data_IF_867105097162
#
_entry.id   IF_867105097162
#
_cell.length_a   1.000
_cell.length_b   1.000
_cell.length_c   1.000
_cell.angle_alpha   90.00
_cell.angle_beta   90.00
_cell.angle_gamma   90.00
#
_symmetry.space_group_name_H-M   'P 1'
#
loop_
_entity.id
_entity.type
_entity.pdbx_description
1 polymer ?
#
# COMPACT_ATOMS: atom_id res chain seq x y z
N UNK A 1 40.94 -34.97 10.51
CA UNK A 1 41.03 -33.73 8.66
C UNK A 1 40.76 -32.51 9.95
N UNK A 2 41.80 -31.47 9.84
CA UNK A 2 41.87 -29.87 10.67
C UNK A 2 40.49 -29.37 10.43
N UNK A 3 39.27 -29.02 11.27
CA UNK A 3 38.05 -28.50 10.63
C UNK A 3 38.50 -27.08 10.02
N UNK A 4 39.58 -26.77 10.69
CA UNK A 4 39.99 -25.42 9.89
C UNK A 4 40.38 -25.13 8.85
N UNK A 5 40.95 -26.15 8.39
CA UNK A 5 41.16 -26.34 6.59
C UNK A 5 40.35 -26.26 5.74
N UNK A 6 39.40 -27.37 6.00
CA UNK A 6 38.26 -27.27 5.75
C UNK A 6 37.30 -25.96 5.07
N UNK A 7 37.17 -25.00 6.48
CA UNK A 7 36.80 -24.19 6.25
C UNK A 7 37.54 -22.77 5.11
N UNK A 8 38.97 -22.84 5.55
CA UNK A 8 39.73 -22.32 4.23
C UNK A 8 39.52 -22.41 3.32
N UNK A 9 39.12 -23.80 2.94
CA UNK A 9 39.55 -24.61 1.06
C UNK A 9 37.50 -23.96 1.15
N UNK A 10 36.87 -24.02 2.19
CA UNK A 10 35.37 -23.57 1.23
C UNK A 10 35.63 -22.04 1.10
N UNK A 11 36.33 -21.12 1.74
CA UNK A 11 36.27 -19.51 1.43
C UNK A 11 37.25 -19.53 0.27
N UNK A 12 37.80 -20.58 -0.12
CA UNK A 12 38.85 -20.03 -0.95
C UNK A 12 37.88 -20.63 -3.22
N UNK A 13 37.08 -21.61 -2.39
CA UNK A 13 36.27 -21.68 -3.57
C UNK A 13 35.00 -20.88 -3.46
N UNK A 14 34.73 -20.30 -2.38
CA UNK A 14 33.99 -18.97 -2.72
C UNK A 14 34.15 -17.79 -3.26
N UNK A 15 35.54 -17.61 -3.17
CA UNK A 15 35.93 -16.73 -3.69
C UNK A 15 36.11 -16.96 -4.88
N UNK A 16 37.18 -18.02 -5.79
CA UNK A 16 37.34 -18.68 -6.83
C UNK A 16 35.83 -18.30 -7.76
N UNK A 17 34.82 -18.85 -7.30
CA UNK A 17 33.20 -19.06 -7.76
C UNK A 17 32.60 -17.01 -7.74
N UNK A 18 33.35 -16.47 -6.96
CA UNK A 18 32.68 -14.74 -6.50
C UNK A 18 33.56 -14.12 -8.05
N UNK A 19 34.98 -14.10 -8.15
CA UNK A 19 35.67 -13.86 -9.26
C UNK A 19 35.15 -14.42 -10.25
N UNK A 20 34.70 -15.66 -11.03
CA UNK A 20 34.32 -16.04 -11.91
C UNK A 20 32.73 -15.55 -12.29
N UNK A 21 31.64 -15.18 -11.47
CA UNK A 21 30.64 -14.79 -12.07
C UNK A 21 31.07 -12.90 -12.08
N UNK A 22 31.81 -12.62 -11.73
CA UNK A 22 31.87 -10.94 -11.87
C UNK A 22 32.44 -11.07 -13.36
N UNK A 23 33.59 -11.42 -13.89
CA UNK A 23 34.06 -12.06 -15.48
C UNK A 23 32.84 -12.21 -16.24
N UNK A 24 32.18 -13.22 -16.57
CA UNK A 24 30.83 -13.67 -16.98
C UNK A 24 30.17 -12.49 -17.05
N UNK A 25 29.81 -11.59 -15.65
CA UNK A 25 29.17 -10.92 -15.65
C UNK A 25 29.52 -9.42 -17.06
N UNK A 26 30.54 -9.25 -16.52
CA UNK A 26 31.50 -8.01 -17.71
C UNK A 26 31.33 -8.67 -18.88
N UNK A 27 31.06 -10.10 -18.78
CA UNK A 27 31.44 -10.33 -20.61
C UNK A 27 30.34 -10.60 -21.55
N UNK A 28 28.58 -10.55 -20.79
CA UNK A 28 27.90 -10.68 -20.95
C UNK A 28 27.47 -8.96 -21.02
N UNK A 29 27.33 -8.45 -20.17
CA UNK A 29 27.18 -6.94 -20.38
C UNK A 29 28.04 -6.06 -21.83
N UNK A 30 29.34 -6.81 -21.90
CA UNK A 30 29.93 -5.81 -22.87
C UNK A 30 29.34 -6.35 -24.11
N UNK A 31 28.68 -8.19 -24.74
CA UNK A 31 28.41 -8.60 -25.66
C UNK A 31 26.68 -7.99 -25.81
N UNK A 32 25.92 -7.65 -25.07
CA UNK A 32 24.89 -7.14 -24.43
C UNK A 32 24.96 -5.66 -25.53
N UNK A 33 25.73 -4.85 -25.11
CA UNK A 33 26.05 -3.36 -25.41
C UNK A 33 26.68 -3.03 -26.66
N UNK A 34 27.47 -4.26 -27.52
CA UNK A 34 27.99 -4.34 -28.21
C UNK A 34 26.60 -4.32 -29.52
N UNK A 35 25.68 -5.71 -29.16
CA UNK A 35 24.25 -6.24 -29.87
C UNK A 35 24.01 -4.88 -30.06
N UNK A 36 23.18 -4.17 -28.76
CA UNK A 36 22.26 -2.72 -29.03
C UNK A 36 22.61 -1.89 -29.59
N UNK A 37 23.82 -1.48 -29.76
CA UNK A 37 24.70 -0.50 -30.80
C UNK A 37 24.68 -1.25 -32.32
N UNK A 38 24.84 -2.21 -32.52
CA UNK A 38 24.85 -2.68 -33.98
C UNK A 38 23.73 -2.26 -35.21
N UNK A 39 22.44 -2.11 -34.22
CA UNK A 39 21.51 -0.88 -35.45
C UNK A 39 21.81 0.41 -35.32
N UNK A 40 22.58 0.87 -34.52
CA UNK A 40 22.94 2.55 -34.84
C UNK A 40 24.07 2.34 -35.71
N UNK A 41 24.53 1.55 -35.97
CA UNK A 41 26.52 1.43 -36.73
C UNK A 41 26.29 1.24 -37.88
N UNK A 42 25.22 0.21 -38.13
CA UNK A 42 24.69 -0.05 -39.59
C UNK A 42 24.00 0.47 -40.24
N UNK A 43 23.16 1.41 -39.53
CA UNK A 43 21.96 2.32 -39.99
C UNK A 43 23.53 4.04 -40.73
N UNK A 44 24.79 3.92 -40.14
CA UNK A 44 25.70 4.79 -40.22
C UNK A 44 26.50 4.29 -41.65
N UNK A 45 26.45 3.08 -41.42
CA UNK A 45 27.44 2.52 -42.58
C UNK A 45 26.92 2.85 -43.87
N UNK A 46 25.72 2.17 -43.57
CA UNK A 46 24.18 2.79 -45.02
C UNK A 46 24.52 4.00 -45.78
N UNK A 47 24.62 4.80 -44.66
CA UNK A 47 24.32 6.54 -44.87
C UNK A 47 25.80 6.54 -45.59
N UNK A 48 26.98 6.35 -45.42
CA UNK A 48 28.13 6.94 -45.64
C UNK A 48 28.63 5.89 -47.03
N UNK A 49 28.19 5.00 -47.17
CA UNK A 49 28.24 4.33 -48.85
C UNK A 49 27.65 5.28 -50.00
N UNK A 50 28.09 5.31 -50.96
CA UNK A 50 27.82 5.63 -51.98
C UNK A 50 26.59 4.86 -52.60
N UNK A 51 25.37 5.36 -53.06
CA UNK A 51 24.36 4.60 -53.78
C UNK A 51 24.59 3.47 -54.58
N UNK A 52 23.94 2.29 -54.39
CA UNK A 52 24.28 1.23 -55.21
C UNK A 52 23.53 1.47 -56.48
N UNK A 53 24.46 1.17 -57.67
CA UNK A 53 23.54 1.63 -58.62
C UNK A 53 22.30 0.46 -58.79
N UNK A 54 21.10 0.97 -59.23
CA UNK A 54 20.09 0.25 -59.56
C UNK A 54 19.65 -0.48 -60.19
N UNK A 55 19.87 -1.88 -60.09
CA UNK A 55 19.90 -2.46 -61.14
C UNK A 55 18.05 -3.12 -60.67
N UNK A 56 17.14 -3.18 -61.67
CA UNK A 56 15.55 -3.04 -60.78
C UNK A 56 15.46 -4.48 -61.02
N UNK A 57 14.79 -4.51 -59.55
CA UNK A 57 13.38 -5.55 -58.84
C UNK A 57 13.15 -5.47 -57.90
N UNK A 58 11.79 -5.01 -57.77
CA UNK A 58 11.17 -5.06 -56.33
C UNK A 58 11.45 -4.34 -55.20
N UNK A 59 11.15 -3.48 -54.58
CA UNK A 59 11.26 -2.62 -53.80
C UNK A 59 10.54 -2.66 -52.06
N UNK A 60 9.86 -4.01 -52.56
CA UNK A 60 9.33 -4.61 -51.49
C UNK A 60 9.67 -5.45 -50.40
N UNK A 61 10.83 -6.16 -51.15
CA UNK A 61 11.28 -6.84 -50.08
C UNK A 61 12.44 -6.21 -48.78
N UNK A 62 13.29 -5.37 -49.40
CA UNK A 62 14.47 -4.74 -48.48
C UNK A 62 13.52 -3.91 -47.06
N UNK A 63 12.11 -3.34 -46.48
CA UNK A 63 11.55 -3.19 -45.80
C UNK A 63 11.51 -3.79 -44.39
N UNK A 64 11.24 -5.06 -45.32
CA UNK A 64 10.83 -6.33 -44.55
C UNK A 64 11.59 -7.37 -43.93
N UNK A 65 13.08 -7.03 -45.09
CA UNK A 65 14.40 -7.55 -44.35
C UNK A 65 14.83 -7.49 -43.20
N UNK A 66 14.85 -6.00 -42.93
CA UNK A 66 15.42 -4.58 -42.39
C UNK A 66 14.17 -5.11 -40.90
N UNK A 67 13.40 -5.23 -40.62
CA UNK A 67 12.15 -5.12 -39.74
C UNK A 67 12.87 -6.48 -38.75
N UNK A 68 13.01 -7.52 -40.07
CA UNK A 68 13.23 -8.57 -39.42
C UNK A 68 14.42 -8.65 -38.58
N UNK A 69 15.30 -8.27 -39.21
CA UNK A 69 16.63 -8.43 -38.68
C UNK A 69 16.92 -7.75 -37.02
N UNK A 70 16.02 -6.38 -37.38
CA UNK A 70 15.83 -5.66 -36.01
C UNK A 70 15.03 -6.43 -34.47
N UNK A 71 14.09 -6.97 -35.37
CA UNK A 71 13.41 -8.28 -34.23
C UNK A 71 14.52 -8.84 -33.61
N UNK A 72 15.25 -9.49 -34.80
CA UNK A 72 15.92 -10.47 -34.20
C UNK A 72 17.22 -10.16 -33.20
N UNK A 73 18.01 -9.03 -33.32
CA UNK A 73 18.73 -8.06 -32.19
C UNK A 73 18.00 -7.96 -31.30
N UNK A 74 16.79 -7.94 -31.01
CA UNK A 74 15.92 -6.81 -30.20
C UNK A 74 15.69 -8.40 -29.34
N UNK A 75 15.09 -9.53 -29.90
CA UNK A 75 15.52 -10.51 -29.56
C UNK A 75 16.85 -11.32 -28.59
N UNK A 76 17.63 -10.93 -29.16
CA UNK A 76 19.09 -11.27 -28.77
C UNK A 76 19.86 -10.69 -27.46
N UNK A 77 19.29 -9.24 -27.37
CA UNK A 77 19.69 -8.03 -26.72
C UNK A 77 18.63 -8.56 -25.42
N UNK A 78 17.12 -8.68 -25.62
CA UNK A 78 16.57 -10.00 -24.77
C UNK A 78 16.73 -11.08 -23.73
N UNK A 79 17.39 -11.92 -24.49
CA UNK A 79 18.19 -12.44 -23.99
C UNK A 79 19.33 -13.01 -23.29
N UNK A 80 19.92 -11.36 -23.69
CA UNK A 80 21.29 -11.64 -23.07
C UNK A 80 20.76 -10.88 -22.00
N UNK A 81 19.77 -10.18 -21.73
CA UNK A 81 19.83 -8.82 -20.59
C UNK A 81 18.73 -10.18 -19.31
N UNK A 82 18.10 -11.40 -20.12
CA UNK A 82 18.02 -12.35 -19.31
C UNK A 82 19.11 -13.14 -18.46
N UNK A 83 19.94 -12.95 -19.31
CA UNK A 83 20.64 -14.07 -18.52
C UNK A 83 22.08 -13.47 -17.84
N UNK A 84 21.85 -11.88 -17.89
CA UNK A 84 22.48 -11.06 -16.89
C UNK A 84 21.94 -11.41 -15.78
N UNK A 85 20.86 -10.83 -15.14
CA UNK A 85 19.87 -10.98 -14.66
C UNK A 85 20.09 -12.18 -13.63
N UNK A 86 20.07 -13.47 -14.74
CA UNK A 86 20.32 -14.80 -13.62
C UNK A 86 21.69 -14.35 -12.98
N UNK A 87 22.80 -13.96 -13.56
CA UNK A 87 23.95 -13.90 -12.97
C UNK A 87 23.89 -13.18 -11.50
N UNK A 88 23.61 -11.99 -12.34
CA UNK A 88 23.35 -10.67 -10.94
C UNK A 88 22.41 -11.74 -9.79
N UNK A 89 21.17 -12.67 -10.23
CA UNK A 89 20.54 -13.66 -8.99
C UNK A 89 21.52 -14.53 -8.22
N UNK A 90 22.51 -14.67 -8.68
CA UNK A 90 23.99 -15.68 -8.88
C UNK A 90 24.15 -15.24 -7.60
N UNK A 91 24.96 -13.86 -8.07
CA UNK A 91 25.84 -13.06 -7.53
C UNK A 91 25.50 -12.35 -6.06
N UNK A 92 23.81 -11.82 -6.22
CA UNK A 92 22.93 -11.38 -5.37
C UNK A 92 22.72 -12.48 -3.75
N UNK A 93 22.37 -13.80 -4.37
CA UNK A 93 22.31 -14.74 -3.19
C UNK A 93 23.24 -15.40 -2.38
N UNK A 94 24.88 -15.07 -2.87
CA UNK A 94 26.23 -15.32 -1.70
C UNK A 94 25.73 -14.37 -0.95
N UNK A 95 25.66 -12.82 -1.22
CA UNK A 95 25.51 -11.94 -0.09
C UNK A 95 23.99 -12.05 0.88
N UNK A 96 23.17 -13.08 0.17
CA UNK A 96 22.14 -13.19 1.64
C UNK A 96 22.45 -13.66 2.43
N UNK A 97 22.83 -14.84 2.91
CA UNK A 97 22.98 -15.08 4.29
C UNK A 97 23.37 -14.06 5.28
N UNK A 98 24.09 -13.57 4.73
CA UNK A 98 25.30 -12.39 5.32
C UNK A 98 24.13 -11.00 5.83
N UNK A 99 24.00 -10.81 4.50
CA UNK A 99 22.19 -9.32 4.78
C UNK A 99 21.54 -10.05 5.50
N UNK A 100 20.56 -11.25 5.70
CA UNK A 100 19.55 -11.84 6.18
C UNK A 100 20.39 -11.75 7.79
N UNK A 101 21.00 -12.01 8.08
CA UNK A 101 21.78 -12.11 9.54
C UNK A 101 21.62 -10.38 10.23
N UNK A 102 22.70 -9.41 9.23
CA UNK A 102 22.58 -7.99 9.60
C UNK A 102 21.22 -7.40 9.86
N UNK A 103 20.48 -7.58 8.91
CA UNK A 103 18.93 -7.19 8.75
C UNK A 103 18.42 -7.71 9.88
N UNK A 104 18.29 -8.82 10.32
CA UNK A 104 17.74 -9.64 11.81
C UNK A 104 18.24 -8.67 12.53
N UNK A 105 19.66 -9.06 12.91
CA UNK A 105 20.01 -7.89 14.05
C UNK A 105 19.87 -6.44 14.16
N UNK A 106 19.79 -5.54 12.98
CA UNK A 106 19.23 -4.66 13.03
C UNK A 106 17.55 -4.26 13.40
N UNK A 107 16.42 -5.31 12.74
CA UNK A 107 15.92 -5.62 13.41
C UNK A 107 15.00 -5.19 14.80
N UNK A 108 15.81 -6.32 15.56
CA UNK A 108 15.80 -7.16 16.53
C UNK A 108 16.59 -6.30 17.98
N UNK A 109 17.33 -4.71 17.40
CA UNK A 109 18.18 -4.24 18.24
C UNK A 109 17.23 -3.60 19.51
N UNK A 110 17.93 -3.11 19.89
CA UNK A 110 17.14 -2.44 21.86
C UNK A 110 16.43 -1.12 20.99
N UNK A 111 15.22 -1.15 21.30
CA UNK A 111 14.59 0.29 21.33
C UNK A 111 15.64 1.87 21.59
N UNK A 112 16.35 1.26 22.61
CA UNK A 112 17.34 2.43 22.63
C UNK A 112 18.71 2.96 21.75
N UNK A 113 18.32 1.98 21.11
CA UNK A 113 19.63 2.13 19.87
C UNK A 113 19.24 2.65 18.81
N UNK A 114 19.85 3.89 18.20
CA UNK A 114 19.27 4.24 17.01
C UNK A 114 18.95 3.65 15.31
N UNK A 115 18.31 3.95 14.59
CA UNK A 115 18.31 3.25 13.43
C UNK A 115 19.83 3.31 12.88
N UNK A 116 20.36 4.73 13.30
CA UNK A 116 21.30 4.69 12.47
C UNK A 116 22.92 3.57 12.62
N UNK A 117 22.73 3.43 14.23
CA UNK A 117 23.62 3.09 14.72
C UNK A 117 23.51 0.97 14.58
N UNK A 118 22.40 0.63 14.62
CA UNK A 118 21.74 -0.38 14.36
C UNK A 118 22.11 -1.13 12.57
N UNK A 119 21.76 -0.18 11.82
CA UNK A 119 22.19 -0.27 10.38
C UNK A 119 23.64 -0.24 10.07
N UNK A 120 24.50 0.64 10.90
CA UNK A 120 25.97 0.70 10.41
C UNK A 120 26.38 -0.51 10.31
N UNK A 121 26.24 -1.64 11.18
CA UNK A 121 27.50 -3.01 10.74
C UNK A 121 27.13 -3.30 9.42
N UNK A 122 25.51 -3.52 8.66
CA UNK A 122 25.63 -4.06 7.59
C UNK A 122 25.86 -2.79 6.32
N UNK A 123 26.20 -1.48 6.44
CA UNK A 123 26.33 -1.05 5.78
C UNK A 123 28.16 -0.91 5.39
N UNK A 124 28.77 -0.93 6.36
CA UNK A 124 30.01 -1.29 6.47
C UNK A 124 30.29 -2.58 6.14
N UNK A 125 30.02 -3.91 6.25
CA UNK A 125 29.72 -4.84 5.26
C UNK A 125 29.28 -4.79 3.73
N UNK A 126 28.53 -4.34 3.55
CA UNK A 126 27.85 -4.03 1.88
C UNK A 126 29.44 -3.00 1.56
N UNK A 127 29.85 -2.17 2.30
CA UNK A 127 30.56 -1.00 1.62
C UNK A 127 32.20 -1.59 1.07
N UNK A 128 32.55 -2.46 1.87
CA UNK A 128 33.73 -3.56 1.98
C UNK A 128 33.45 -4.58 0.24
N UNK A 129 32.22 -4.93 0.17
CA UNK A 129 32.25 -5.91 -0.59
C UNK A 129 32.02 -5.44 -1.91
N UNK A 130 30.82 -3.96 -2.09
CA UNK A 130 30.44 -3.59 -3.21
C UNK A 130 31.62 -2.46 -3.36
N UNK A 131 32.94 -2.27 -2.71
CA UNK A 131 34.33 -1.73 -3.39
C UNK A 131 34.82 -3.03 -4.10
N UNK A 132 34.88 -4.05 -3.93
CA UNK A 132 35.31 -5.11 -4.29
C UNK A 132 34.68 -5.53 -5.83
N UNK A 133 33.57 -5.22 -5.72
CA UNK A 133 32.44 -5.34 -6.99
C UNK A 133 32.73 -4.85 -7.88
N UNK A 134 33.03 -3.14 -7.42
CA UNK A 134 33.21 -1.99 -8.36
C UNK A 134 34.60 -2.17 -8.56
N UNK A 135 35.38 -3.07 -8.44
CA UNK A 135 36.90 -3.20 -8.76
C UNK A 135 36.99 -4.03 -9.76
N UNK A 136 35.92 -4.94 -10.15
CA UNK A 136 35.98 -6.45 -10.41
C UNK A 136 35.21 -6.10 -11.86
N UNK A 137 34.29 -5.22 -11.52
CA UNK A 137 32.75 -5.08 -12.81
C UNK A 137 33.14 -3.65 -13.68
N UNK A 138 32.71 -3.88 -14.98
CA UNK A 138 32.43 -2.46 -15.67
C UNK A 138 31.00 -1.87 -15.08
N UNK A 139 30.78 -0.76 -15.02
CA UNK A 139 29.97 0.70 -14.06
C UNK A 139 28.44 -0.23 -14.51
N UNK A 140 28.07 -0.58 -16.07
CA UNK A 140 26.63 -1.05 -16.18
C UNK A 140 26.27 -2.21 -15.74
N UNK A 141 27.56 -3.51 -15.24
CA UNK A 141 27.11 -4.14 -14.68
C UNK A 141 27.31 -4.25 -13.08
N UNK A 142 27.87 -3.26 -12.40
CA UNK A 142 27.64 -2.84 -11.61
C UNK A 142 27.00 -2.12 -11.12
N UNK A 143 26.10 -1.28 -11.68
CA UNK A 143 24.92 -0.81 -11.10
C UNK A 143 23.71 -2.12 -11.30
N UNK A 144 24.08 -2.53 -12.43
CA UNK A 144 22.92 -3.64 -12.75
C UNK A 144 23.41 -5.03 -11.28
N UNK A 145 24.13 -4.61 -10.86
CA UNK A 145 24.56 -5.75 -8.98
C UNK A 145 24.15 -4.91 -8.35
N UNK A 146 23.81 -3.81 -8.39
CA UNK A 146 23.56 -3.02 -6.99
C UNK A 146 21.78 -2.94 -7.07
N UNK A 147 21.36 -2.92 -8.19
CA UNK A 147 19.66 -3.18 -8.14
C UNK A 147 18.93 -4.88 -7.53
N UNK A 148 20.28 -5.79 -7.98
CA UNK A 148 19.78 -7.33 -7.39
C UNK A 148 20.25 -7.23 -5.83
N UNK A 149 21.41 -6.48 -5.57
CA UNK A 149 21.58 -6.33 -3.75
C UNK A 149 20.79 -5.57 -3.18
N UNK A 150 19.97 -4.77 -3.79
CA UNK A 150 18.96 -3.72 -3.38
C UNK A 150 17.94 -4.73 -3.30
N UNK A 151 17.17 -5.53 -4.01
CA UNK A 151 16.48 -6.41 -3.97
C UNK A 151 16.21 -7.49 -2.82
N UNK A 152 17.30 -7.92 -2.72
CA UNK A 152 17.58 -9.10 -1.77
C UNK A 152 17.60 -8.32 -0.38
N UNK A 153 18.23 -7.33 -0.35
CA UNK A 153 17.23 -6.33 1.35
C UNK A 153 16.21 -5.89 1.11
N UNK A 154 15.95 -5.90 0.03
CA UNK A 154 14.11 -5.25 0.58
C UNK A 154 13.53 -6.71 0.82
N UNK A 155 13.87 -7.37 0.28
CA UNK A 155 13.10 -9.01 0.31
C UNK A 155 13.45 -9.68 2.16
N UNK A 156 14.48 -9.44 2.85
CA UNK A 156 15.11 -10.20 3.95
C UNK A 156 14.21 -8.84 4.70
N UNK A 157 14.42 -7.46 4.35
CA UNK A 157 13.53 -6.60 5.37
C UNK A 157 12.34 -6.65 5.67
N UNK A 158 11.27 -7.22 4.44
CA UNK A 158 10.36 -7.91 4.09
C UNK A 158 10.20 -9.13 5.65
N UNK A 159 10.85 -9.66 5.10
CA UNK A 159 10.48 -11.23 5.81
C UNK A 159 10.78 -11.21 7.51
N UNK A 160 11.50 -9.86 7.64
CA UNK A 160 11.66 -9.25 8.80
C UNK A 160 10.07 -8.82 9.53
N UNK A 161 9.36 -8.19 8.68
CA UNK A 161 7.97 -7.80 8.86
C UNK A 161 6.90 -8.46 9.48
N UNK A 162 6.66 -9.56 8.69
CA UNK A 162 6.13 -11.08 8.93
C UNK A 162 6.30 -12.01 10.50
N UNK A 163 7.30 -11.33 10.87
CA UNK A 163 7.30 -11.89 12.76
C UNK A 163 6.53 -10.98 13.53
N UNK A 164 5.18 -11.87 14.54
CA UNK A 164 4.45 -11.40 14.84
C UNK A 164 4.64 -10.93 16.39
N UNK A 165 5.23 -9.15 16.14
CA UNK A 165 5.80 -8.96 17.67
C UNK A 165 5.34 -8.10 18.45
N UNK A 166 3.99 -8.71 19.08
CA UNK A 166 3.69 -8.04 19.96
C UNK A 166 3.43 -6.28 20.23
N UNK A 167 3.60 -5.93 21.48
CA UNK A 167 3.47 -4.84 21.80
C UNK A 167 4.56 -3.68 21.33
N UNK A 168 5.97 -4.61 20.77
CA UNK A 168 7.10 -3.87 20.84
C UNK A 168 7.33 -3.52 19.03
N UNK A 169 5.75 -3.43 18.31
CA UNK A 169 5.79 -3.05 16.89
C UNK A 169 6.02 -1.65 16.55
N UNK A 170 5.60 -0.19 16.84
CA UNK A 170 6.00 0.60 16.87
C UNK A 170 7.47 0.87 16.30
N UNK A 171 8.31 0.87 17.69
CA UNK A 171 9.65 1.28 17.63
C UNK A 171 10.57 0.15 16.48
N UNK A 172 10.05 -0.49 16.22
CA UNK A 172 10.57 -2.28 15.41
C UNK A 172 10.31 -1.06 14.36
N UNK A 173 8.95 -1.10 13.57
CA UNK A 173 8.73 -0.83 12.15
C UNK A 173 9.30 0.79 11.76
N UNK A 174 9.44 1.70 12.75
CA UNK A 174 10.12 3.13 12.57
C UNK A 174 11.67 2.76 12.50
N UNK A 175 12.05 1.32 13.26
CA UNK A 175 13.40 1.26 12.89
C UNK A 175 13.60 0.87 11.42
N UNK A 176 12.96 0.17 10.89
CA UNK A 176 12.32 -0.56 9.42
C UNK A 176 12.63 0.47 8.26
N UNK A 177 11.85 1.41 8.93
CA UNK A 177 11.42 2.18 7.55
C UNK A 177 12.12 2.98 7.76
N UNK A 178 13.50 3.45 8.97
CA UNK A 178 14.02 4.37 8.78
C UNK A 178 15.80 3.73 7.89
N UNK A 179 15.56 2.45 8.82
CA UNK A 179 16.83 1.62 7.64
C UNK A 179 16.44 1.84 6.51
N UNK A 180 15.10 1.60 5.93
CA UNK A 180 14.70 1.22 4.30
C UNK A 180 15.36 2.91 3.87
N UNK A 181 14.95 3.74 4.45
CA UNK A 181 15.17 5.13 3.73
C UNK A 181 17.20 5.30 3.81
N UNK A 182 17.72 5.00 4.75
CA UNK A 182 19.45 5.14 5.03
C UNK A 182 19.67 4.05 3.99
N UNK A 183 19.16 2.89 3.58
CA UNK A 183 19.71 2.14 2.86
C UNK A 183 19.18 2.59 1.00
N UNK A 184 18.27 3.64 1.29
CA UNK A 184 17.72 3.94 -0.38
C UNK A 184 18.90 5.30 -0.27
N UNK A 185 19.79 5.96 0.47
CA UNK A 185 20.60 6.47 0.51
C UNK A 185 22.04 6.50 0.02
N UNK A 186 22.39 5.20 0.66
CA UNK A 186 23.31 4.36 0.46
C UNK A 186 23.48 3.67 -0.66
N UNK A 187 22.34 3.10 -1.24
CA UNK A 187 22.52 2.81 -2.85
C UNK A 187 22.55 4.09 -3.81
N UNK A 188 21.44 4.92 -3.54
CA UNK A 188 21.53 6.31 -4.28
C UNK A 188 23.08 6.90 -4.78
N UNK A 189 23.87 7.03 -3.49
CA UNK A 189 25.12 7.60 -3.59
C UNK A 189 25.04 9.34 -4.39
N UNK A 190 24.57 9.78 -3.36
CA UNK A 190 24.48 11.29 -4.05
C UNK A 190 24.12 11.17 -5.54
N UNK A 191 23.89 10.31 -6.14
CA UNK A 191 23.78 10.35 -7.63
C UNK A 191 24.99 9.52 -8.72
N UNK A 192 25.84 8.69 -7.70
CA UNK A 192 26.74 8.33 -8.14
C UNK A 192 26.49 6.78 -8.35
N UNK A 193 25.40 6.73 -7.49
CA UNK A 193 24.95 4.78 -7.73
C UNK A 193 23.85 4.62 -8.51
N UNK A 194 22.35 3.96 -8.00
CA UNK A 194 21.50 3.94 -8.54
C UNK A 194 20.69 4.51 -8.84
N UNK A 195 20.28 5.53 -9.79
CA UNK A 195 18.77 6.39 -9.79
C UNK A 195 17.32 6.34 -8.32
N UNK A 196 17.03 7.29 -7.98
CA UNK A 196 15.94 6.80 -7.14
C UNK A 196 14.94 6.04 -8.10
N UNK A 197 14.59 6.73 -9.41
CA UNK A 197 13.83 5.62 -10.16
C UNK A 197 13.93 4.52 -10.15
N UNK A 198 15.41 4.16 -10.20
CA UNK A 198 15.66 2.69 -10.51
C UNK A 198 15.52 1.66 -8.71
N UNK A 199 15.82 2.50 -7.79
CA UNK A 199 15.61 2.03 -6.69
C UNK A 199 14.46 2.03 -6.18
N UNK A 200 13.04 2.60 -6.59
CA UNK A 200 11.60 2.22 -6.77
C UNK A 200 10.73 1.47 -7.32
N UNK A 201 11.61 -0.18 -6.91
CA UNK A 201 11.02 -1.26 -7.42
C UNK A 201 9.39 -1.47 -7.27
N UNK A 202 8.95 -2.68 -7.64
CA UNK A 202 7.09 -2.79 -7.28
C UNK A 202 7.65 -3.28 -5.66
N UNK A 203 8.65 -3.82 -5.60
CA UNK A 203 9.04 -4.78 -4.26
C UNK A 203 9.55 -3.12 -3.15
N UNK A 204 9.88 -2.42 -3.71
CA UNK A 204 10.13 -1.02 -2.93
C UNK A 204 8.72 -0.65 -2.30
N UNK A 205 8.13 -0.41 -3.38
CA UNK A 205 6.74 0.40 -3.15
C UNK A 205 5.54 -0.25 -1.94
N UNK A 206 5.88 -1.84 -2.07
CA UNK A 206 4.69 -2.93 -1.57
C UNK A 206 5.33 -2.50 0.08
N UNK A 207 6.73 -2.68 0.21
CA UNK A 207 7.30 -2.75 1.42
C UNK A 207 7.39 -1.11 2.03
N UNK A 208 7.53 -0.43 1.30
CA UNK A 208 6.94 0.47 1.98
C UNK A 208 5.98 1.23 2.69
N UNK A 209 4.92 1.18 1.79
CA UNK A 209 3.78 0.94 1.92
C UNK A 209 2.51 0.42 2.89
N UNK A 210 3.95 -0.80 3.00
CA UNK A 210 3.15 -1.39 4.38
C UNK A 210 4.00 -1.20 5.33
N UNK A 211 5.23 -1.07 5.73
CA UNK A 211 6.11 -0.38 6.86
C UNK A 211 4.97 1.02 7.20
N UNK A 212 4.63 1.95 6.33
CA UNK A 212 3.68 2.86 6.51
C UNK A 212 2.54 2.76 6.94
N UNK A 213 2.10 1.47 6.84
CA UNK A 213 0.69 1.22 7.64
C UNK A 213 0.90 0.60 9.29
N UNK A 214 1.96 -0.06 9.24
CA UNK A 214 2.57 -0.87 10.06
C UNK A 214 3.06 0.18 11.47
N UNK A 215 3.65 1.18 11.29
CA UNK A 215 4.16 2.34 11.96
C UNK A 215 3.04 3.15 12.82
N UNK A 216 2.04 3.47 11.80
CA UNK A 216 1.37 4.04 11.75
C UNK A 216 0.10 3.70 13.15
N UNK A 217 0.08 4.63 14.31
CA UNK A 217 -1.09 4.66 15.42
C UNK A 217 -2.27 3.90 15.00
N UNK A 218 -2.96 2.97 15.91
CA UNK A 218 -4.02 2.56 16.02
C UNK A 218 -5.09 3.52 15.08
N UNK A 219 -4.84 4.58 16.13
CA UNK A 219 -6.04 5.38 16.01
C UNK A 219 -6.29 6.00 14.47
N UNK A 220 -5.09 6.37 14.08
CA UNK A 220 -4.91 7.35 12.67
C UNK A 220 -5.01 5.84 11.61
N UNK A 221 -4.66 4.56 11.82
CA UNK A 221 -5.53 3.71 11.05
C UNK A 221 -6.52 3.49 10.74
N UNK A 222 -7.19 3.84 12.59
CA UNK A 222 -9.10 3.74 12.05
C UNK A 222 -9.50 4.93 11.23
N UNK A 223 -9.04 6.43 11.40
CA UNK A 223 -9.44 7.31 10.75
C UNK A 223 -9.23 7.47 9.09
N UNK A 224 -7.89 6.84 8.96
CA UNK A 224 -7.85 6.67 7.68
C UNK A 224 -8.77 5.73 6.87
N UNK A 225 -8.97 4.49 7.88
CA UNK A 225 -10.20 3.37 7.20
C UNK A 225 -11.38 4.43 6.77
N UNK A 226 -11.68 4.80 8.17
CA UNK A 226 -13.11 5.84 7.83
C UNK A 226 -13.28 7.25 6.70
N UNK A 227 -11.97 7.46 6.49
CA UNK A 227 -11.59 8.04 5.43
C UNK A 227 -11.56 7.63 3.69
N UNK A 228 -11.07 6.43 3.72
CA UNK A 228 -11.44 5.87 2.55
C UNK A 228 -12.95 5.48 2.24
N UNK A 229 -13.27 5.17 3.36
CA UNK A 229 -14.89 4.79 3.04
C UNK A 229 -15.91 5.44 2.91
N UNK A 230 -15.48 6.85 3.07
CA UNK A 230 -16.16 8.10 2.70
C UNK A 230 -15.92 8.49 1.60
N UNK A 231 -14.40 8.46 1.11
CA UNK A 231 -14.42 8.92 -0.66
C UNK A 231 -14.92 7.54 -1.48
N UNK A 232 -15.28 6.18 -0.92
CA UNK A 232 -15.61 5.11 -1.73
C UNK A 232 -17.21 5.77 -1.76
N UNK A 233 -17.58 6.53 -0.81
CA UNK A 233 -19.27 6.69 -0.61
C UNK A 233 -19.55 8.39 -1.69
N UNK A 234 -18.28 8.87 -1.58
CA UNK A 234 -18.52 9.93 -2.83
C UNK A 234 -18.30 9.52 -3.95
N UNK A 235 -18.05 8.50 -4.13
CA UNK A 235 -17.66 7.83 -5.96
C UNK A 235 -19.39 6.80 -5.71
N UNK A 236 -19.67 6.66 -5.10
CA UNK A 236 -20.99 5.16 -5.44
C UNK A 236 -22.20 5.98 -5.81
N UNK A 237 -22.56 5.40 -7.13
CA UNK A 237 -23.77 5.49 -7.77
C UNK A 237 -24.60 5.06 -6.98
N UNK A 238 -25.71 5.30 -6.84
CA UNK A 238 -27.15 5.18 -6.27
C UNK A 238 -28.05 3.57 -6.44
N UNK A 239 -26.83 3.00 -7.65
CA UNK A 239 -27.21 1.91 -8.34
C UNK A 239 -26.25 0.68 -7.15
N UNK A 240 -25.37 0.92 -6.20
CA UNK A 240 -24.87 -0.38 -5.15
C UNK A 240 -25.75 -0.93 -4.42
N UNK A 241 -27.06 -0.81 -4.79
CA UNK A 241 -27.98 -1.68 -4.61
C UNK A 241 -28.43 -2.44 -3.09
N UNK A 242 -28.03 -1.67 -1.82
CA UNK A 242 -27.94 -1.99 -0.50
C UNK A 242 -29.08 -0.54 0.14
N UNK A 243 -29.57 0.04 -0.73
CA UNK A 243 -30.64 1.11 -0.39
C UNK A 243 -29.76 2.51 -0.27
N UNK A 244 -30.67 3.39 -0.08
CA UNK A 244 -30.64 5.04 0.22
C UNK A 244 -31.03 5.14 1.72
N UNK A 245 -30.31 5.78 2.67
CA UNK A 245 -30.97 6.26 3.61
C UNK A 245 -31.08 8.34 3.43
N UNK A 246 -32.32 8.12 3.77
CA UNK A 246 -32.39 9.75 4.15
C UNK A 246 -32.62 10.54 5.38
N UNK A 247 -31.96 11.58 5.53
CA UNK A 247 -31.37 12.20 6.87
C UNK A 247 -31.06 13.86 6.61
N UNK A 248 -31.17 14.25 7.65
CA UNK A 248 -31.20 15.68 7.80
C UNK A 248 -30.31 16.29 8.99
N UNK A 249 -29.72 17.06 8.99
CA UNK A 249 -28.60 17.07 10.25
C UNK A 249 -28.39 19.03 10.27
N UNK A 250 -28.35 19.48 11.55
CA UNK A 250 -28.20 20.51 11.81
C UNK A 250 -27.63 21.38 12.71
N UNK A 251 -26.87 22.00 13.03
CA UNK A 251 -25.36 22.65 14.19
C UNK A 251 -26.30 23.90 15.05
N UNK A 252 -26.50 23.76 16.25
CA UNK A 252 -26.93 24.82 16.51
C UNK A 252 -26.39 24.78 18.06
N UNK A 253 -26.24 26.48 18.66
CA UNK A 253 -25.62 26.39 20.24
C UNK A 253 -24.67 25.33 20.99
N UNK A 254 -23.96 24.90 19.79
CA UNK A 254 -22.98 23.15 20.08
C UNK A 254 -23.76 22.37 20.45
N UNK A 255 -24.95 22.27 19.95
CA UNK A 255 -25.56 21.14 19.82
C UNK A 255 -26.15 20.19 18.39
N UNK A 256 -25.24 19.49 17.93
CA UNK A 256 -25.49 18.50 16.58
C UNK A 256 -26.88 17.75 16.59
N UNK A 257 -27.97 18.18 15.98
CA UNK A 257 -29.34 17.60 15.65
C UNK A 257 -29.11 17.16 14.64
N UNK A 258 -29.63 15.35 14.54
CA UNK A 258 -29.39 15.00 13.39
C UNK A 258 -31.20 13.85 13.21
N UNK A 259 -31.85 13.94 12.24
CA UNK A 259 -32.79 13.72 11.88
C UNK A 259 -32.51 12.37 11.11
N UNK A 260 -32.73 11.28 11.57
CA UNK A 260 -33.58 10.02 10.42
C UNK A 260 -34.19 9.70 9.99
N UNK A 261 -35.15 10.39 8.98
CA UNK A 261 -36.45 10.55 8.44
C UNK A 261 -36.44 9.06 7.91
N UNK A 262 -36.17 8.34 7.21
CA UNK A 262 -36.40 6.75 6.81
C UNK A 262 -35.59 6.09 5.56
N UNK A 263 -35.36 5.10 5.59
CA UNK A 263 -34.65 4.54 4.24
C UNK A 263 -35.86 3.91 2.95
N UNK A 264 -34.82 3.61 1.87
CA UNK A 264 -35.73 3.38 0.70
C UNK A 264 -34.34 2.12 -0.20
N UNK A 265 -35.36 0.96 -0.50
CA UNK A 265 -34.82 -0.10 -0.79
C UNK A 265 -33.84 -0.63 -0.24
N UNK A 266 -33.67 -0.67 0.83
CA UNK A 266 -33.16 -1.65 2.12
C UNK A 266 -32.94 -3.37 1.24
N UNK A 267 -32.10 -3.72 2.00
CA UNK A 267 -31.73 -5.42 1.00
C UNK A 267 -32.67 -6.18 2.02
N UNK A 268 -33.09 -6.98 1.66
CA UNK A 268 -33.97 -7.85 1.64
C UNK A 268 -32.71 -9.02 2.92
N UNK A 269 -33.18 -9.03 4.04
CA UNK A 269 -32.37 -9.99 4.98
C UNK A 269 -32.92 -11.11 5.49
N UNK A 270 -34.35 -10.70 5.44
CA UNK A 270 -35.07 -12.36 6.41
C UNK A 270 -35.66 -13.04 5.31
N UNK A 271 -35.95 -14.55 5.44
CA UNK A 271 -36.01 -15.64 4.88
C UNK A 271 -38.15 -15.10 4.45
N UNK A 272 -39.14 -13.90 4.54
CA UNK A 272 -39.53 -13.57 4.36
C UNK A 272 -39.45 -12.64 3.33
N UNK A 273 -38.35 -11.88 2.87
CA UNK A 273 -38.11 -11.48 1.67
C UNK A 273 -38.01 -9.32 2.13
N UNK A 274 -38.46 -8.92 3.16
CA UNK A 274 -38.24 -8.15 3.91
C UNK A 274 -37.18 -7.87 5.24
N UNK A 275 -37.01 -6.87 5.59
CA UNK A 275 -36.22 -6.43 7.31
C UNK A 275 -36.98 -6.29 8.02
N UNK A 276 -36.49 -6.09 9.43
CA UNK A 276 -36.70 -5.19 10.47
C UNK A 276 -36.12 -4.02 10.26
N UNK A 277 -35.54 -3.12 9.79
CA UNK A 277 -34.72 -2.23 9.71
C UNK A 277 -34.33 -1.25 11.01
N UNK A 278 -33.31 -1.25 11.43
CA UNK A 278 -33.26 -0.10 12.28
C UNK A 278 -31.72 0.76 12.17
N UNK A 279 -31.40 2.28 12.33
CA UNK A 279 -29.94 3.04 12.10
C UNK A 279 -29.91 2.88 13.70
N UNK A 280 -28.40 2.78 13.58
CA UNK A 280 -27.25 2.94 14.75
C UNK A 280 -26.57 4.74 14.21
N UNK A 281 -26.51 5.70 14.89
CA UNK A 281 -26.32 6.82 14.80
C UNK A 281 -24.64 6.88 15.49
N UNK A 282 -23.49 7.31 15.18
CA UNK A 282 -22.08 7.24 16.12
C UNK A 282 -21.63 8.19 15.14
N UNK A 283 -21.04 9.22 16.46
CA UNK A 283 -19.91 10.42 15.93
C UNK A 283 -18.56 9.95 15.86
N UNK A 284 -17.83 9.96 14.58
CA UNK A 284 -16.35 9.50 14.18
C UNK A 284 -15.42 11.06 14.43
N UNK A 285 -14.28 10.96 14.46
CA UNK A 285 -13.62 9.84 14.91
C UNK A 285 -13.90 9.59 16.74
N UNK A 286 -14.03 8.52 17.16
CA UNK A 286 -14.65 7.94 19.03
C UNK A 286 -13.65 8.84 19.99
N UNK A 287 -12.51 9.26 19.09
CA UNK A 287 -11.49 9.48 20.20
C UNK A 287 -11.85 11.23 20.42
N UNK A 288 -12.31 11.59 19.43
CA UNK A 288 -12.86 13.54 19.67
C UNK A 288 -14.29 13.17 20.29
N UNK A 289 -15.37 12.06 20.35
CA UNK A 289 -16.63 12.16 20.43
C UNK A 289 -16.69 10.92 21.65
N UNK A 290 -15.76 10.67 22.35
CA UNK A 290 -15.76 9.49 23.36
C UNK A 290 -16.77 10.04 24.41
N UNK A 291 -17.42 10.85 24.80
CA UNK A 291 -18.40 11.57 25.91
C UNK A 291 -19.75 11.44 25.20
N UNK A 292 -19.82 11.58 23.78
CA UNK A 292 -21.12 10.83 23.29
C UNK A 292 -21.56 9.35 22.40
N UNK A 293 -22.31 8.80 23.19
CA UNK A 293 -22.73 7.42 23.09
C UNK A 293 -23.73 7.36 21.84
N UNK A 294 -23.23 6.34 21.45
CA UNK A 294 -24.29 5.70 20.10
C UNK A 294 -25.93 6.35 20.19
N UNK A 295 -25.97 6.19 19.78
CA UNK A 295 -28.27 6.45 19.53
C UNK A 295 -28.61 4.86 18.76
N UNK A 296 -29.72 5.11 18.50
CA UNK A 296 -30.67 4.46 17.57
C UNK A 296 -31.87 4.69 17.38
N UNK A 297 -32.88 4.37 16.50
CA UNK A 297 -33.92 4.57 16.18
C UNK A 297 -34.86 2.99 16.73
N UNK A 298 -36.08 3.00 16.60
CA UNK A 298 -36.99 2.07 16.77
C UNK A 298 -36.73 1.05 15.47
N UNK A 299 -37.28 -0.34 15.80
CA UNK A 299 -37.34 -0.87 15.11
C UNK A 299 -38.26 -1.06 13.93
N UNK A 300 -38.40 -0.82 12.52
CA UNK A 300 -39.81 -0.80 11.68
C UNK A 300 -40.03 -2.23 11.20
N UNK A 301 -40.83 -3.22 11.54
CA UNK A 301 -40.95 -3.89 11.20
C UNK A 301 -41.05 -4.48 9.66
N UNK A 302 -40.91 -5.87 9.12
CA UNK A 302 -41.38 -6.21 7.75
C UNK A 302 -41.10 -4.82 6.84
N UNK A 303 -40.42 -3.92 6.34
CA UNK A 303 -40.50 -3.11 5.42
C UNK A 303 -38.73 -2.95 4.89
N UNK A 304 -39.11 -2.88 3.72
CA UNK A 304 -37.62 -2.27 2.78
C UNK A 304 -37.54 -0.95 2.71
N UNK A 305 -38.76 0.10 3.45
CA UNK A 305 -39.08 1.36 3.53
C UNK A 305 -39.14 2.22 4.14
N UNK A 306 -38.30 1.86 5.63
CA UNK A 306 -38.67 2.43 6.99
C UNK A 306 -38.70 3.69 7.35
N UNK A 307 -39.78 4.42 7.49
CA UNK A 307 -40.24 5.88 7.58
C UNK A 307 -39.83 6.02 9.67
N UNK A 308 -38.78 6.63 9.49
CA UNK A 308 -38.56 6.54 11.58
C UNK A 308 -39.05 7.65 11.73
N UNK A 309 -38.80 9.08 11.09
CA UNK A 309 -39.03 10.36 11.78
C UNK A 309 -38.41 10.77 13.06
N UNK A 310 -37.09 9.98 13.22
CA UNK A 310 -36.67 10.19 14.76
C UNK A 310 -35.38 11.09 14.78
N UNK A 311 -35.15 12.12 15.68
CA UNK A 311 -34.52 12.82 15.69
C UNK A 311 -33.66 12.60 17.14
N UNK A 312 -32.15 12.72 16.62
CA UNK A 312 -31.24 12.66 17.82
C UNK A 312 -30.28 14.38 18.13
N UNK A 313 -30.06 14.01 19.51
CA UNK A 313 -29.01 15.78 19.78
C UNK A 313 -27.45 14.80 20.41
N UNK A 314 -27.05 15.67 19.75
CA UNK A 314 -25.33 15.21 20.75
C UNK A 314 -24.59 16.82 20.88
N UNK A 315 -24.23 16.73 22.12
CA UNK A 315 -23.56 17.77 22.63
C UNK A 315 -22.16 17.94 22.53
N UNK A 316 -21.99 18.78 21.49
CA UNK A 316 -20.29 18.78 20.92
C UNK A 316 -20.19 20.33 20.61
N UNK A 317 -19.45 20.26 20.62
CA UNK A 317 -18.31 21.65 19.90
C UNK A 317 -18.53 22.06 18.66
N UNK A 318 -18.41 23.09 18.43
CA UNK A 318 -18.03 23.54 16.35
C UNK A 318 -16.29 23.30 16.23
N UNK A 319 -15.76 23.63 17.25
CA UNK A 319 -14.64 22.86 17.12
C UNK A 319 -13.58 21.48 16.74
N UNK A 320 -14.92 20.48 17.60
CA UNK A 320 -14.66 19.50 17.63
C UNK A 320 -15.12 18.98 15.99
N UNK A 321 -16.49 19.40 15.74
CA UNK A 321 -17.05 19.18 14.10
C UNK A 321 -16.29 19.53 13.09
N UNK A 322 -15.31 20.38 13.38
CA UNK A 322 -14.45 20.80 12.43
C UNK A 322 -13.39 20.05 12.29
N UNK A 323 -12.68 19.25 13.09
CA UNK A 323 -11.92 18.07 13.17
C UNK A 323 -11.69 17.37 11.68
N UNK A 324 -10.34 17.19 11.37
CA UNK A 324 -10.11 16.21 10.26
C UNK A 324 -10.75 14.81 10.38
N UNK A 325 -11.70 14.08 8.87
CA UNK A 325 -12.25 12.67 8.89
C UNK A 325 -13.36 13.01 10.13
N UNK A 326 -14.11 14.33 10.37
CA UNK A 326 -14.69 14.08 11.63
C UNK A 326 -16.65 13.80 10.78
N UNK A 327 -17.14 12.86 11.35
CA UNK A 327 -18.24 11.87 10.18
C UNK A 327 -19.45 11.76 11.24
N UNK A 328 -20.68 11.78 11.04
CA UNK A 328 -21.63 10.88 11.58
C UNK A 328 -21.74 9.91 10.83
N UNK A 329 -21.67 8.24 11.54
CA UNK A 329 -21.58 7.08 10.71
C UNK A 329 -23.23 6.75 10.82
N UNK A 330 -23.87 6.25 9.80
CA UNK A 330 -24.91 5.75 9.97
C UNK A 330 -24.65 4.13 9.32
N UNK A 331 -25.08 3.36 10.86
CA UNK A 331 -25.23 2.01 10.38
C UNK A 331 -26.72 1.24 10.58
N UNK A 332 -27.51 0.76 9.30
CA UNK A 332 -28.33 0.25 8.91
C UNK A 332 -28.54 -1.67 9.85
N UNK A 333 -29.09 -1.64 10.04
CA UNK A 333 -29.03 -3.40 10.65
C UNK A 333 -30.76 -3.60 10.97
N UNK A 334 -30.48 -5.20 10.66
CA UNK A 334 -31.68 -5.94 10.66
C UNK A 334 -31.90 -6.66 11.89
N UNK A 335 -32.76 -5.96 12.74
CA UNK A 335 -33.39 -7.05 13.94
C UNK A 335 -33.54 -7.85 13.89
N UNK A 336 -33.20 -8.94 14.56
CA UNK A 336 -33.09 -10.19 14.95
C UNK A 336 -33.77 -10.55 16.32
N UNK A 337 -34.90 -11.33 16.46
CA UNK A 337 -35.14 -11.91 17.54
C UNK A 337 -34.73 -13.12 18.41
N UNK A 338 -34.09 -14.06 17.36
CA UNK A 338 -33.03 -15.19 17.52
C UNK A 338 -31.90 -15.32 17.49
N UNK A 339 -31.46 -15.04 16.57
CA UNK A 339 -30.50 -14.89 15.53
C UNK A 339 -29.43 -13.10 16.04
N UNK A 340 -28.55 -13.36 15.95
CA UNK A 340 -27.28 -11.80 16.11
C UNK A 340 -28.03 -10.88 14.67
N UNK A 341 -28.10 -9.71 14.72
CA UNK A 341 -28.46 -8.81 13.59
C UNK A 341 -27.83 -8.70 12.58
N UNK A 342 -28.83 -8.60 11.40
CA UNK A 342 -27.42 -9.14 10.27
C UNK A 342 -27.05 -7.38 9.78
N UNK A 343 -26.15 -6.85 9.25
CA UNK A 343 -25.65 -5.57 8.60
C UNK A 343 -26.40 -5.89 7.27
N UNK A 344 -26.92 -4.22 7.18
CA UNK A 344 -27.72 -4.02 6.07
C UNK A 344 -26.87 -3.12 4.82
N UNK A 345 -26.19 -2.14 5.45
CA UNK A 345 -25.32 -1.43 5.35
C UNK A 345 -24.83 -0.07 5.59
N UNK A 346 -23.30 0.92 5.49
CA UNK A 346 -23.84 1.97 6.78
C UNK A 346 -23.71 2.95 5.22
N UNK A 347 -23.46 4.47 6.06
CA UNK A 347 -23.23 5.19 5.74
C UNK A 347 -22.80 6.72 6.09
N UNK A 348 -21.95 7.58 5.36
CA UNK A 348 -21.53 8.76 6.40
C UNK A 348 -21.74 10.25 5.75
N UNK A 349 -22.19 11.11 6.75
CA UNK A 349 -22.25 12.61 6.64
C UNK A 349 -20.84 13.05 7.21
N UNK A 350 -20.11 13.69 6.81
CA UNK A 350 -19.25 14.86 7.16
C UNK A 350 -19.82 15.97 7.65
N UNK A 351 -19.00 16.13 9.24
CA UNK A 351 -19.91 16.72 10.02
C UNK A 351 -19.72 18.56 9.16
N UNK A 352 -18.39 18.91 8.62
CA UNK A 352 -18.00 20.50 7.64
C UNK A 352 -18.82 20.29 6.52
N UNK A 353 -19.75 19.23 6.03
CA UNK A 353 -20.90 19.70 5.40
C UNK A 353 -22.13 20.21 5.79
N UNK A 354 -22.10 20.10 7.35
CA UNK A 354 -23.64 19.97 8.14
C UNK A 354 -23.77 21.85 8.02
N UNK A 355 -24.45 22.45 7.55
CA UNK A 355 -25.00 23.91 8.03
C UNK A 355 -25.08 24.33 9.58
N UNK A 356 -24.29 25.29 10.08
CA UNK A 356 -24.26 25.73 11.39
C UNK A 356 -22.21 25.57 10.95
N UNK A 357 -21.84 24.32 10.90
CA UNK A 357 -20.20 24.00 11.26
C UNK A 357 -19.47 24.56 10.18
N UNK A 358 -20.00 25.18 8.74
CA UNK A 358 -19.15 25.30 8.04
C UNK A 358 -18.76 27.05 8.32
N UNK A 359 -17.72 27.16 7.93
CA UNK A 359 -17.11 28.92 7.99
C UNK A 359 -17.58 29.68 6.77
N UNK A 360 -18.55 29.76 6.98
CA UNK A 360 -19.67 30.96 5.84
C UNK A 360 -20.56 31.11 6.18
N UNK A 361 -21.61 32.27 6.57
CA UNK A 361 -22.51 32.16 7.20
C UNK A 361 -23.99 31.96 6.53
N UNK A 362 -24.66 31.61 6.84
CA UNK A 362 -25.79 31.79 7.83
C UNK A 362 -26.14 31.82 8.88
N UNK A 363 -26.69 32.73 9.61
CA UNK A 363 -26.80 32.13 10.88
C UNK A 363 -28.89 31.76 10.93
N UNK A 364 -28.64 30.37 11.80
CA UNK A 364 -29.66 29.75 11.60
C UNK A 364 -31.51 30.32 11.85
N UNK A 365 -31.24 31.17 11.09
CA UNK A 365 -32.74 31.57 10.89
C UNK A 365 -34.17 31.20 10.10
N UNK A 366 -33.53 29.83 8.86
CA UNK A 366 -34.20 29.50 8.11
C UNK A 366 -34.17 27.70 8.51
N UNK A 367 -34.45 27.52 9.51
CA UNK A 367 -34.96 26.49 10.20
C UNK A 367 -35.82 25.38 8.81
N UNK A 368 -36.63 25.76 8.42
CA UNK A 368 -37.79 25.46 7.77
C UNK A 368 -37.11 25.13 6.15
N UNK A 369 -36.27 25.36 5.77
CA UNK A 369 -35.70 25.22 4.68
C UNK A 369 -34.62 23.96 4.57
N UNK A 370 -34.41 23.26 5.56
CA UNK A 370 -33.20 22.60 5.59
C UNK A 370 -33.81 21.01 4.35
N UNK A 371 -32.62 20.94 3.36
CA UNK A 371 -33.29 20.06 2.84
C UNK A 371 -32.81 18.34 2.93
N UNK A 372 -33.45 17.65 3.04
CA UNK A 372 -32.94 15.96 2.97
C UNK A 372 -32.16 15.75 2.31
N UNK A 373 -31.19 15.29 2.73
CA UNK A 373 -29.92 14.61 2.01
C UNK A 373 -29.90 12.80 2.03
N UNK A 374 -29.64 12.63 0.67
CA UNK A 374 -30.06 11.23 0.67
C UNK A 374 -28.49 10.36 0.79
N UNK A 375 -28.00 9.69 1.19
CA UNK A 375 -27.05 8.60 1.24
C UNK A 375 -26.98 7.19 0.76
N UNK A 376 -26.26 6.78 -0.08
CA UNK A 376 -26.66 5.78 -0.28
C UNK A 376 -25.62 4.49 0.15
N UNK A 377 -26.27 3.69 0.84
CA UNK A 377 -25.82 2.44 1.23
C UNK A 377 -24.66 1.94 0.76
N UNK A 378 -23.93 1.59 1.88
CA UNK A 378 -23.02 0.48 1.10
C UNK A 378 -22.38 -0.53 2.30
N UNK A 379 -21.93 -1.56 1.59
CA UNK A 379 -21.05 -2.49 2.69
C UNK A 379 -19.40 -2.11 1.59
N UNK A 380 -18.65 -2.91 3.01
CA UNK A 380 -17.57 -2.98 2.99
C UNK A 380 -17.15 -4.44 1.88
N UNK A 381 -16.93 -4.62 0.59
CA UNK A 381 -16.56 -5.56 -0.03
C UNK A 381 -15.04 -6.03 -0.10
N UNK A 382 -14.00 -5.53 0.65
CA UNK A 382 -12.93 -6.38 0.59
C UNK A 382 -12.39 -6.68 2.22
N UNK A 383 -12.72 -7.68 1.91
CA UNK A 383 -12.50 -8.50 3.33
C UNK A 383 -11.21 -8.60 3.98
N UNK A 384 -9.65 -8.39 2.47
CA UNK A 384 -8.62 -8.00 2.49
C UNK A 384 -7.89 -7.06 2.71
N UNK A 385 -8.22 -5.61 3.20
CA UNK A 385 -9.08 -4.39 3.33
C UNK A 385 -6.85 -4.28 4.50
N UNK A 386 -6.10 -3.72 3.74
CA UNK A 386 -5.14 -3.33 3.93
C UNK A 386 -4.99 -3.02 5.75
N UNK A 387 -5.53 -1.42 5.81
CA UNK A 387 -5.96 -1.04 7.23
C UNK A 387 -6.41 -2.27 8.23
N UNK A 388 -7.30 -3.38 8.18
CA UNK A 388 -8.04 -4.01 8.39
C UNK A 388 -6.83 -5.32 9.27
N UNK A 389 -5.71 -5.77 7.81
CA UNK A 389 -4.76 -6.55 8.16
C UNK A 389 -3.50 -6.31 8.89
N UNK A 390 -3.22 -5.39 9.31
CA UNK A 390 -2.62 -4.36 10.09
C UNK A 390 -3.34 -4.48 11.57
N UNK A 391 -4.36 -4.01 11.25
CA UNK A 391 -5.14 -4.00 13.17
C UNK A 391 -5.21 -5.27 13.53
N UNK A 392 -5.51 -6.54 12.81
CA UNK A 392 -5.65 -7.75 13.03
C UNK A 392 -4.57 -8.17 13.59
N UNK A 393 -3.38 -8.11 13.41
CA UNK A 393 -2.04 -8.58 13.76
C UNK A 393 -1.62 -7.39 15.23
N UNK A 394 -2.07 -6.19 15.61
CA UNK A 394 -2.21 -5.68 16.95
C UNK A 394 -3.19 -6.32 18.05
N UNK A 395 -2.33 -7.84 18.24
CA UNK A 395 -3.26 -8.72 19.71
C UNK A 395 -3.03 -8.02 20.55
N UNK A 396 -2.08 -7.21 20.74
CA UNK A 396 -1.85 -5.98 22.24
C UNK A 396 -2.94 -5.20 22.56
N UNK A 397 -3.21 -4.27 21.22
CA UNK A 397 -4.63 -3.65 20.88
C UNK A 397 -5.62 -3.64 21.31
N UNK A 398 -6.35 -3.18 22.36
CA UNK A 398 -7.89 -3.48 22.86
C UNK A 398 -8.67 -2.72 21.73
N UNK A 399 -8.06 -1.80 21.58
CA UNK A 399 -8.96 -0.49 20.37
C UNK A 399 -8.96 -1.16 19.10
N UNK A 400 -7.38 -1.91 18.57
CA UNK A 400 -7.81 -2.68 17.11
C UNK A 400 -8.11 -4.09 17.24
N UNK A 401 -8.25 -4.61 17.76
CA UNK A 401 -9.10 -5.93 18.52
C UNK A 401 -10.29 -5.99 17.99
N UNK A 402 -11.03 -4.70 19.48
CA UNK A 402 -12.18 -4.54 18.73
C UNK A 402 -12.66 -4.14 18.30
N UNK A 403 -12.10 -3.20 17.31
CA UNK A 403 -12.49 -2.68 15.80
C UNK A 403 -12.35 -3.69 14.79
N UNK A 404 -11.54 -4.34 14.30
CA UNK A 404 -11.37 -5.84 13.86
C UNK A 404 -12.54 -6.38 13.73
N UNK A 405 -12.75 -6.29 14.94
CA UNK A 405 -13.93 -8.01 15.50
C UNK A 405 -15.38 -6.74 14.85
N UNK A 406 -15.32 -5.98 15.29
CA UNK A 406 -17.08 -4.98 14.82
C UNK A 406 -17.08 -4.93 13.38
N UNK A 407 -15.69 -4.67 12.64
CA UNK A 407 -15.55 -4.93 11.06
C UNK A 407 -15.77 -6.34 10.33
N UNK A 408 -15.40 -7.23 11.04
CA UNK A 408 -15.66 -8.47 10.83
C UNK A 408 -17.09 -8.72 10.91
N UNK A 409 -17.89 -8.70 12.00
CA UNK A 409 -19.24 -8.91 12.08
C UNK A 409 -19.95 -8.32 10.73
N UNK A 410 -19.35 -7.70 10.10
CA UNK A 410 -20.57 -6.73 8.87
C UNK A 410 -19.98 -7.57 7.57
N UNK A 411 -18.92 -8.54 7.52
CA UNK A 411 -18.67 -9.56 6.38
C UNK A 411 -19.42 -10.40 6.85
N UNK A 412 -20.15 -10.78 7.44
CA UNK A 412 -20.44 -12.43 7.46
C UNK A 412 -22.11 -12.50 7.69
N UNK A 413 -22.68 -11.55 6.99
CA UNK A 413 -24.20 -11.26 6.56
C UNK A 413 -24.56 -11.74 5.39
#
# INVERSE_FOLDING_TARGET
MNPNWDQFLKRCDIIYCLLQLLIVLNSLEHVRKSVEMLPGDLKLLEETLPSPVRTGSNNNYEPTTRQAAGALLDEAVEQLDARVLRVIGHLAEQMRPEVRRHVFHLAWSPDSLPAESALAPLLDSLDIKLTEFRAGLLDSAFKRALIGIWDILLVELESQGDANTGEKLTSFYERLHKALQLLEDFFHAEGAGVSIEGLHTPTWYRLSSRLDLDRTPTQALINLYYKERMDEQQNATEAAGYGVLTVRAYFHHDSLCVEVLGARDVIPLDPNGLSDPFVIVELLPRTTFSHCVEQRTAVHRRTLNPVFDECFEFSVTAKQCRGDGSAILFTVMDYDVITANDFAGEAFLQLLSIPGISNGGYGADNFHGLRPIELPLMQQANKGHPVLKVLETRVWDKLAQDFVKKQKERFMS
#
